data_IF_588144113816
#
_entry.id   IF_588144113816
#
_cell.length_a   1.000
_cell.length_b   1.000
_cell.length_c   1.000
_cell.angle_alpha   90.00
_cell.angle_beta   90.00
_cell.angle_gamma   90.00
#
_symmetry.space_group_name_H-M   'P 1'
#
loop_
_entity.id
_entity.type
_entity.pdbx_description
1 polymer ?
#
# COMPACT_ATOMS: atom_id res chain seq x y z
N UNK A 1 10.63 14.93 25.75
CA UNK A 1 9.53 16.19 25.65
C UNK A 1 8.92 16.07 27.06
N UNK A 2 8.71 14.89 27.61
CA UNK A 2 7.80 14.66 28.72
C UNK A 2 8.65 15.15 29.94
N UNK A 3 9.56 14.71 30.21
CA UNK A 3 10.69 15.03 31.54
C UNK A 3 10.67 16.75 31.09
N UNK A 4 10.90 17.00 29.82
CA UNK A 4 11.17 18.91 29.86
C UNK A 4 9.74 19.66 30.53
N UNK A 5 8.45 19.03 30.39
CA UNK A 5 7.54 19.51 30.76
C UNK A 5 7.13 19.45 32.22
N UNK A 6 7.33 17.99 32.67
CA UNK A 6 7.68 17.29 34.28
C UNK A 6 8.25 19.05 35.16
N UNK A 7 9.61 19.09 34.17
CA UNK A 7 9.99 20.07 35.38
C UNK A 7 9.61 21.82 34.97
N UNK A 8 9.16 21.77 34.22
CA UNK A 8 8.90 23.35 33.85
C UNK A 8 7.27 23.23 34.95
N UNK A 9 6.24 22.33 35.35
CA UNK A 9 5.39 21.74 36.42
C UNK A 9 5.65 22.33 37.00
N UNK A 10 6.95 21.51 37.90
CA UNK A 10 7.54 21.22 39.60
C UNK A 10 8.11 22.48 39.44
N UNK A 11 8.68 23.38 38.89
CA UNK A 11 9.40 24.88 38.70
C UNK A 11 8.01 25.78 39.10
N UNK A 12 7.31 25.53 38.24
CA UNK A 12 5.65 26.63 38.99
C UNK A 12 5.25 26.25 40.01
N UNK A 13 4.91 24.91 40.29
CA UNK A 13 4.48 24.74 41.68
C UNK A 13 5.33 25.26 42.73
N UNK A 14 6.73 24.73 42.65
CA UNK A 14 7.82 25.54 43.80
C UNK A 14 7.63 26.89 43.69
N UNK A 15 7.47 27.56 42.13
CA UNK A 15 6.82 29.42 42.60
C UNK A 15 5.98 29.57 43.13
N UNK A 16 4.91 29.12 43.20
CA UNK A 16 3.80 29.27 43.56
C UNK A 16 3.91 28.75 44.98
N UNK A 17 3.95 27.85 45.44
CA UNK A 17 4.59 27.39 46.64
C UNK A 17 5.68 28.21 47.95
N UNK A 18 6.16 28.78 46.86
CA UNK A 18 7.12 30.10 47.68
C UNK A 18 6.53 31.51 47.49
N UNK A 19 5.40 31.84 46.63
CA UNK A 19 5.11 32.91 46.71
C UNK A 19 3.82 33.01 47.91
N UNK A 20 3.46 31.72 48.41
CA UNK A 20 2.05 31.64 49.04
C UNK A 20 3.12 31.51 50.81
N UNK A 21 4.28 30.37 50.89
CA UNK A 21 4.92 30.79 52.02
C UNK A 21 4.98 32.04 52.24
N UNK A 22 5.59 32.67 51.62
CA UNK A 22 6.12 34.30 51.80
C UNK A 22 4.90 35.29 52.34
N UNK A 23 4.01 35.44 52.02
CA UNK A 23 2.91 35.90 52.20
C UNK A 23 2.32 35.02 53.49
N UNK A 24 2.61 33.28 53.98
CA UNK A 24 1.90 33.20 54.85
C UNK A 24 2.62 33.73 56.31
N UNK A 25 4.39 33.83 55.81
CA UNK A 25 5.02 34.12 56.65
C UNK A 25 4.80 35.52 57.40
N UNK A 26 4.54 36.20 56.44
CA UNK A 26 4.24 37.57 56.94
C UNK A 26 3.25 37.77 57.85
N UNK A 27 1.94 36.85 57.21
CA UNK A 27 0.80 37.24 58.37
C UNK A 27 1.31 36.19 59.33
N UNK A 28 2.08 35.31 59.88
CA UNK A 28 2.74 34.72 61.17
C UNK A 28 3.25 36.08 61.66
N UNK A 29 4.24 36.29 61.17
CA UNK A 29 5.16 37.68 61.58
C UNK A 29 4.57 38.67 62.23
N UNK A 30 3.17 39.26 61.40
CA UNK A 30 2.42 40.20 62.43
C UNK A 30 1.96 39.51 63.07
N UNK A 31 1.04 38.51 63.35
CA UNK A 31 0.29 37.93 64.23
C UNK A 31 1.29 37.54 65.77
N UNK A 32 2.68 37.18 65.15
CA UNK A 32 3.46 37.30 66.54
C UNK A 32 3.88 38.46 67.22
N UNK A 33 4.01 39.66 66.21
CA UNK A 33 4.24 40.84 66.73
C UNK A 33 2.87 41.69 67.24
N UNK A 34 1.30 41.08 66.86
CA UNK A 34 0.67 41.96 67.88
C UNK A 34 0.31 41.21 69.03
N UNK A 35 0.44 39.56 69.22
CA UNK A 35 0.36 39.10 70.08
C UNK A 35 1.21 39.33 71.32
N UNK A 36 2.92 39.85 71.07
CA UNK A 36 3.93 40.35 72.02
C UNK A 36 3.54 41.98 72.63
N UNK A 37 2.92 42.61 71.36
CA UNK A 37 2.47 43.91 72.07
C UNK A 37 1.35 43.73 73.01
N UNK A 38 0.23 42.87 73.17
CA UNK A 38 -0.56 42.84 73.71
C UNK A 38 -0.35 42.22 75.36
N UNK A 39 0.85 41.18 74.94
CA UNK A 39 1.24 40.47 76.12
C UNK A 39 1.99 41.52 77.02
N UNK A 40 2.67 42.69 75.96
CA UNK A 40 2.95 43.57 76.97
C UNK A 40 2.39 44.57 77.96
N UNK A 41 1.38 44.67 77.19
CA UNK A 41 0.18 45.92 77.58
C UNK A 41 -0.70 45.21 78.49
N UNK A 42 -0.64 43.81 78.49
CA UNK A 42 -1.37 43.26 79.53
C UNK A 42 -0.40 43.36 80.98
N UNK A 43 0.75 42.89 80.28
CA UNK A 43 1.49 42.94 82.11
C UNK A 43 1.83 44.47 82.60
N UNK A 44 1.66 45.13 81.66
CA UNK A 44 0.98 46.74 81.99
C UNK A 44 0.17 46.90 83.03
N UNK A 45 -1.37 46.55 82.42
CA UNK A 45 -2.46 46.55 83.52
C UNK A 45 -2.15 46.17 84.83
N UNK A 46 -1.84 44.72 84.77
CA UNK A 46 -1.54 44.31 85.98
C UNK A 46 0.04 45.25 87.11
N UNK A 47 0.20 45.79 86.53
CA UNK A 47 1.58 46.64 87.51
C UNK A 47 0.16 47.97 87.77
N UNK A 48 -0.21 48.97 86.59
CA UNK A 48 -0.99 50.13 86.95
C UNK A 48 -2.12 49.15 88.04
N UNK A 49 -2.73 48.16 88.00
CA UNK A 49 -3.33 47.85 88.60
C UNK A 49 -3.23 47.56 90.09
N UNK A 50 -1.53 47.30 90.44
CA UNK A 50 -1.01 46.83 92.04
C UNK A 50 -0.61 48.38 92.41
N UNK A 51 -0.08 49.11 91.57
CA UNK A 51 0.32 50.89 91.22
C UNK A 51 -0.70 51.48 92.03
N UNK A 52 -2.04 51.51 91.18
CA UNK A 52 -3.27 52.33 91.99
C UNK A 52 -3.93 51.77 93.14
N UNK A 53 -3.50 49.97 93.56
CA UNK A 53 -3.62 49.50 95.02
C UNK A 53 -2.60 50.55 96.13
N UNK A 54 -1.92 50.41 95.83
CA UNK A 54 -0.76 50.74 96.40
C UNK A 54 -0.75 52.31 96.64
N UNK A 55 -1.02 53.49 95.74
CA UNK A 55 -1.74 54.94 95.43
C UNK A 55 -2.93 54.97 96.71
N UNK A 56 -4.04 54.16 96.16
CA UNK A 56 -5.24 53.84 97.34
C UNK A 56 -4.40 53.71 98.99
N UNK A 57 -3.33 52.49 99.42
CA UNK A 57 -2.96 52.23 100.56
C UNK A 57 -2.44 53.79 101.15
N UNK A 58 -1.77 54.54 100.76
CA UNK A 58 -0.74 55.72 100.76
C UNK A 58 -1.95 56.77 100.80
N UNK A 59 -2.71 56.69 100.41
CA UNK A 59 -3.95 58.39 100.19
C UNK A 59 -3.56 59.33 98.93
N UNK A 60 -2.55 58.74 97.97
CA UNK A 60 -2.44 59.81 97.08
C UNK A 60 -3.56 59.78 95.50
N UNK A 61 -4.25 60.52 96.02
CA UNK A 61 -5.66 60.67 94.96
C UNK A 61 -4.53 61.06 93.45
N UNK A 62 -4.10 62.01 93.77
CA UNK A 62 -3.90 63.01 92.14
C UNK A 62 -2.79 61.88 91.82
N UNK A 63 -1.90 60.86 92.36
CA UNK A 63 -0.87 59.92 91.69
C UNK A 63 -2.48 58.37 91.04
N UNK A 64 -3.32 58.06 92.11
CA UNK A 64 -4.47 57.15 91.72
C UNK A 64 -4.94 57.54 89.97
N UNK A 65 -5.81 58.92 90.16
CA UNK A 65 -6.56 59.03 88.69
C UNK A 65 -5.53 59.35 87.88
N UNK A 66 -3.98 59.54 87.82
CA UNK A 66 -3.35 59.79 86.59
C UNK A 66 -3.02 57.83 86.18
N UNK A 67 -2.96 57.16 87.23
CA UNK A 67 -3.20 55.66 86.55
C UNK A 67 -4.24 55.15 85.99
N UNK A 68 -5.31 55.38 86.76
CA UNK A 68 -6.28 55.03 86.33
C UNK A 68 -6.75 55.75 84.56
N UNK A 69 -6.80 56.80 84.38
CA UNK A 69 -6.56 57.49 83.28
C UNK A 69 -5.49 56.20 82.12
N UNK A 70 -4.51 56.58 82.92
CA UNK A 70 -3.58 55.90 81.87
C UNK A 70 -4.00 54.00 81.72
N UNK A 71 -4.54 53.15 82.87
CA UNK A 71 -5.42 52.32 82.63
C UNK A 71 -6.61 51.67 81.77
N UNK A 72 -7.19 52.81 81.54
CA UNK A 72 -8.61 53.07 80.85
C UNK A 72 -7.98 53.04 79.22
N UNK A 73 -7.02 53.70 79.09
CA UNK A 73 -6.00 53.92 77.89
C UNK A 73 -5.85 52.47 77.31
N UNK A 74 -5.10 51.85 78.12
CA UNK A 74 -4.28 50.64 77.58
C UNK A 74 -5.70 49.68 77.44
N UNK A 75 -6.61 49.56 78.45
CA UNK A 75 -7.56 48.46 78.18
C UNK A 75 -8.49 48.72 77.33
N UNK A 76 -8.63 50.22 76.37
CA UNK A 76 -9.24 50.72 75.19
C UNK A 76 -8.55 49.49 73.94
N UNK A 77 -7.51 49.85 74.35
CA UNK A 77 -6.03 49.27 73.01
C UNK A 77 -6.17 47.79 72.80
N UNK A 78 -6.10 46.49 74.14
CA UNK A 78 -6.56 45.45 74.16
C UNK A 78 -7.21 44.85 73.25
N UNK A 79 -8.70 45.34 73.39
CA UNK A 79 -9.47 44.63 72.46
C UNK A 79 -9.42 44.93 70.90
N UNK A 80 -8.93 45.82 70.38
CA UNK A 80 -8.68 46.39 69.04
C UNK A 80 -7.07 45.63 68.33
N UNK A 81 -6.45 45.15 69.25
CA UNK A 81 -5.54 44.39 68.93
C UNK A 81 -5.87 42.68 68.97
N UNK A 82 -6.80 42.48 69.83
CA UNK A 82 -7.68 41.40 69.71
C UNK A 82 -8.26 41.17 68.53
N UNK A 83 -8.88 41.87 68.01
CA UNK A 83 -9.83 42.01 66.85
C UNK A 83 -8.64 41.96 65.51
N UNK A 84 -7.65 42.87 65.68
CA UNK A 84 -6.76 43.08 64.23
C UNK A 84 -6.10 41.51 64.63
N UNK A 85 -5.77 40.16 65.47
CA UNK A 85 -5.23 39.15 65.29
C UNK A 85 -6.62 38.39 65.02
N UNK A 86 -7.67 37.79 65.31
CA UNK A 86 -8.66 37.57 64.78
C UNK A 86 -8.95 37.59 63.07
N UNK A 87 -8.66 38.87 62.53
CA UNK A 87 -8.78 39.60 61.33
C UNK A 87 -7.51 38.88 60.30
N UNK A 88 -6.55 38.56 61.15
CA UNK A 88 -5.10 38.13 60.20
C UNK A 88 -5.32 36.64 60.47
N UNK A 89 -5.95 35.56 61.47
CA UNK A 89 -6.30 34.60 61.35
C UNK A 89 -7.35 34.13 60.28
N UNK A 90 -8.51 34.74 60.34
CA UNK A 90 -9.59 34.61 59.21
C UNK A 90 -8.91 35.46 57.67
N UNK A 91 -8.08 35.99 57.92
CA UNK A 91 -7.36 35.93 56.24
C UNK A 91 -6.41 35.00 55.96
N UNK A 92 -5.77 34.34 56.85
CA UNK A 92 -4.88 33.04 56.66
C UNK A 92 -5.82 32.12 56.35
N UNK A 93 -6.82 31.86 56.72
CA UNK A 93 -8.01 30.79 56.75
C UNK A 93 -8.70 30.92 54.97
N UNK A 94 -8.91 31.94 54.71
CA UNK A 94 -9.15 32.37 53.65
C UNK A 94 -8.11 31.68 52.24
N UNK A 95 -7.02 32.43 52.67
CA UNK A 95 -6.00 32.65 51.27
C UNK A 95 -5.35 30.38 51.86
N UNK A 96 -5.17 30.25 52.50
CA UNK A 96 -4.70 28.73 52.76
C UNK A 96 -6.16 27.90 51.85
N UNK A 97 -7.27 28.51 51.85
CA UNK A 97 -8.49 27.65 51.46
C UNK A 97 -8.80 27.66 49.56
N UNK A 98 -8.17 28.92 49.40
CA UNK A 98 -8.09 30.09 47.98
C UNK A 98 -7.45 28.88 47.15
N UNK A 99 -5.87 28.76 47.93
CA UNK A 99 -4.63 28.13 47.80
C UNK A 99 -5.29 26.48 47.10
N UNK A 100 -5.91 25.80 48.53
CA UNK A 100 -5.90 24.54 47.76
C UNK A 100 -6.57 24.24 46.52
N UNK A 101 -8.24 25.09 46.76
CA UNK A 101 -9.31 24.87 45.80
C UNK A 101 -7.86 25.18 43.86
N UNK A 102 -7.89 26.29 44.21
CA UNK A 102 -7.13 26.74 42.64
C UNK A 102 -6.16 25.36 42.29
N UNK A 103 -5.38 24.80 43.13
CA UNK A 103 -4.16 23.65 42.60
C UNK A 103 -4.99 22.78 42.36
N UNK A 104 -6.50 22.30 43.17
CA UNK A 104 -7.00 21.52 42.76
C UNK A 104 -7.63 21.04 41.45
N UNK A 105 -8.15 22.33 40.91
CA UNK A 105 -8.59 22.89 39.95
C UNK A 105 -7.70 22.55 38.64
N UNK A 106 -6.77 23.47 38.92
CA UNK A 106 -5.74 23.08 37.61
C UNK A 106 -5.08 21.88 37.23
N UNK A 107 -5.22 20.91 38.69
CA UNK A 107 -4.55 19.25 38.60
C UNK A 107 -5.94 18.53 37.58
N UNK A 108 -7.25 18.99 38.04
CA UNK A 108 -7.95 18.54 37.29
C UNK A 108 -8.34 18.65 35.82
N UNK A 109 -8.15 19.83 35.81
CA UNK A 109 -7.97 20.44 34.18
C UNK A 109 -7.23 19.52 33.38
N UNK A 110 -5.99 19.32 34.34
CA UNK A 110 -4.84 18.63 33.43
C UNK A 110 -5.30 16.89 33.47
N UNK A 111 -5.79 16.64 34.39
CA UNK A 111 -6.27 15.44 34.20
C UNK A 111 -6.96 15.03 32.99
N UNK A 112 -8.00 16.04 33.19
CA UNK A 112 -9.52 15.78 32.02
C UNK A 112 -8.80 15.80 30.42
N UNK A 113 -7.57 16.69 30.04
CA UNK A 113 -6.41 16.99 28.76
C UNK A 113 -5.94 15.56 28.68
N UNK A 114 -5.11 15.13 30.12
CA UNK A 114 -5.07 13.45 29.67
C UNK A 114 -6.16 12.54 29.12
N UNK A 115 -7.23 12.18 30.17
CA UNK A 115 -8.24 11.69 29.70
C UNK A 115 -8.47 11.72 27.86
N UNK A 116 -8.77 12.94 27.93
CA UNK A 116 -9.16 13.08 26.69
C UNK A 116 -8.07 12.69 25.67
N UNK A 117 -6.42 12.88 25.77
CA UNK A 117 -5.85 12.44 24.57
C UNK A 117 -5.75 10.67 25.02
N UNK A 118 -6.06 10.31 26.16
CA UNK A 118 -5.75 8.72 26.20
C UNK A 118 -6.84 8.30 25.25
N UNK A 119 -8.26 8.67 25.46
CA UNK A 119 -9.42 8.49 24.67
C UNK A 119 -9.45 8.59 23.07
N UNK A 120 -8.65 9.82 22.70
CA UNK A 120 -8.39 9.69 21.49
C UNK A 120 -7.58 8.69 20.53
N UNK A 121 -6.19 8.54 21.62
CA UNK A 121 -5.54 7.49 21.32
C UNK A 121 -5.93 6.27 21.29
N UNK A 122 -7.10 5.42 22.27
CA UNK A 122 -7.76 4.36 22.03
C UNK A 122 -8.55 4.27 21.21
N UNK A 123 -9.19 5.17 20.50
CA UNK A 123 -9.93 5.37 19.49
C UNK A 123 -9.60 5.09 18.27
N UNK A 124 -8.48 5.32 18.07
CA UNK A 124 -6.96 5.57 16.92
C UNK A 124 -6.64 4.42 16.64
N UNK A 125 -6.16 3.35 18.04
CA UNK A 125 -5.66 2.14 18.17
C UNK A 125 -6.47 1.28 17.30
N UNK A 126 -8.11 1.32 18.31
CA UNK A 126 -8.82 0.58 17.54
C UNK A 126 -8.98 0.46 16.11
N UNK A 127 -9.28 2.22 15.15
CA UNK A 127 -9.47 1.97 13.99
C UNK A 127 -8.12 1.09 13.20
N UNK A 128 -6.86 1.97 13.59
CA UNK A 128 -5.97 1.19 12.99
C UNK A 128 -5.71 -0.60 13.05
N UNK A 129 -6.28 -0.92 13.95
CA UNK A 129 -6.32 -2.52 14.42
C UNK A 129 -7.68 -2.98 13.07
N UNK A 130 -8.42 -2.04 13.23
CA UNK A 130 -9.80 -2.52 12.39
C UNK A 130 -9.17 -2.62 10.91
N UNK A 131 -8.48 -1.40 10.30
CA UNK A 131 -7.89 -1.76 8.73
C UNK A 131 -6.75 -2.81 9.26
N UNK A 132 -6.13 -2.85 9.75
CA UNK A 132 -5.05 -4.01 9.76
C UNK A 132 -5.49 -5.28 9.55
N UNK A 133 -6.93 -5.76 10.22
CA UNK A 133 -7.61 -6.81 9.79
C UNK A 133 -8.56 -7.01 8.61
N UNK A 134 -8.51 -5.93 7.94
CA UNK A 134 -9.53 -6.09 6.91
C UNK A 134 -8.28 -5.97 5.84
N UNK A 135 -7.20 -5.19 6.12
CA UNK A 135 -5.87 -5.92 4.75
C UNK A 135 -5.71 -7.05 5.13
N UNK A 136 -5.41 -7.56 6.10
CA UNK A 136 -5.33 -9.10 6.34
C UNK A 136 -6.49 -10.16 5.92
N UNK A 137 -7.48 -9.70 5.85
CA UNK A 137 -8.56 -10.53 5.45
C UNK A 137 -8.69 -10.86 4.17
N UNK A 138 -8.08 -8.96 3.45
CA UNK A 138 -8.35 -8.91 1.74
C UNK A 138 -6.70 -9.21 1.23
N UNK A 139 -5.79 -9.78 1.79
CA UNK A 139 -4.40 -10.24 1.13
C UNK A 139 -4.69 -11.53 1.31
N UNK A 140 -5.52 -12.40 2.08
CA UNK A 140 -5.58 -13.67 2.46
C UNK A 140 -6.39 -14.11 1.80
N UNK A 141 -7.41 -13.14 1.27
CA UNK A 141 -8.55 -13.83 0.16
C UNK A 141 -8.07 -13.79 -1.49
N UNK A 142 -6.40 -12.63 -1.50
CA UNK A 142 -5.61 -12.77 -2.89
C UNK A 142 -4.84 -13.86 -3.14
N UNK A 143 -4.70 -14.21 -1.69
CA UNK A 143 -3.20 -15.54 -1.48
C UNK A 143 -4.38 -16.77 -1.95
N UNK A 144 -5.35 -16.86 -1.73
CA UNK A 144 -5.81 -18.21 -2.59
C UNK A 144 -6.56 -17.86 -3.62
N UNK A 145 -7.31 -16.94 -4.19
CA UNK A 145 -7.32 -16.59 -5.59
C UNK A 145 -6.06 -16.95 -6.35
N UNK A 146 -4.97 -16.55 -5.80
CA UNK A 146 -3.77 -17.14 -6.76
C UNK A 146 -3.35 -18.53 -6.67
N UNK A 147 -3.35 -19.10 -5.51
CA UNK A 147 -3.46 -20.67 -5.25
C UNK A 147 -4.52 -20.98 -6.42
N UNK A 148 -5.49 -20.51 -6.63
CA UNK A 148 -6.88 -21.59 -7.01
C UNK A 148 -6.28 -21.65 -8.62
N UNK A 149 -5.65 -20.24 -8.84
CA UNK A 149 -4.95 -20.34 -10.18
C UNK A 149 -3.94 -20.98 -10.98
N UNK A 150 -2.74 -20.93 -9.67
CA UNK A 150 -2.02 -22.00 -10.18
C UNK A 150 -2.26 -23.44 -9.84
N UNK A 151 -3.62 -23.83 -9.24
CA UNK A 151 -3.94 -25.11 -9.26
C UNK A 151 -4.80 -25.25 -10.83
N UNK A 152 -4.92 -24.44 -10.77
CA UNK A 152 -6.22 -24.39 -11.92
C UNK A 152 -4.93 -24.77 -13.38
N UNK A 153 -3.82 -23.84 -13.21
CA UNK A 153 -3.16 -23.55 -14.44
C UNK A 153 -2.16 -25.38 -14.06
N UNK A 154 -1.63 -25.86 -13.15
CA UNK A 154 -0.86 -27.27 -13.03
C UNK A 154 -2.42 -28.63 -13.88
N UNK A 155 -3.13 -28.14 -13.33
CA UNK A 155 -4.61 -29.12 -14.11
C UNK A 155 -4.33 -29.11 -15.83
N UNK A 156 -4.65 -27.59 -16.31
CA UNK A 156 -4.18 -27.35 -17.70
C UNK A 156 -2.88 -28.32 -18.09
N UNK A 157 -2.12 -27.57 -17.41
CA UNK A 157 -0.55 -28.26 -17.87
C UNK A 157 -0.70 -29.46 -17.69
N UNK A 158 -1.06 -30.10 -16.94
CA UNK A 158 -1.55 -32.27 -17.00
C UNK A 158 -2.19 -32.56 -17.89
N UNK A 159 -3.17 -31.76 -18.35
CA UNK A 159 -4.08 -32.17 -19.65
C UNK A 159 -3.15 -31.97 -20.92
N UNK A 160 -1.94 -30.67 -20.95
CA UNK A 160 -1.85 -30.76 -22.38
C UNK A 160 -0.71 -31.78 -22.38
N UNK A 161 -0.05 -32.28 -21.08
CA UNK A 161 1.10 -33.45 -21.18
C UNK A 161 0.22 -34.79 -21.34
N UNK A 162 -0.74 -34.89 -20.94
CA UNK A 162 -1.53 -36.06 -21.73
C UNK A 162 -2.11 -36.06 -22.64
N UNK A 163 -1.76 -35.11 -23.08
CA UNK A 163 -2.54 -35.04 -24.58
C UNK A 163 -1.48 -34.71 -25.58
N UNK A 164 -0.34 -34.87 -24.51
CA UNK A 164 1.26 -34.94 -25.28
C UNK A 164 1.47 -36.16 -25.41
N UNK A 165 2.19 -37.22 -26.95
CA UNK A 165 2.20 -38.44 -26.74
C UNK A 165 3.90 -38.34 -25.26
N UNK A 166 3.41 -39.23 -24.29
CA UNK A 166 4.60 -39.29 -23.34
C UNK A 166 5.87 -39.53 -23.93
N UNK A 167 6.69 -38.64 -23.36
CA UNK A 167 8.48 -38.20 -24.10
C UNK A 167 9.04 -39.55 -23.66
N UNK A 168 9.01 -40.59 -24.50
CA UNK A 168 9.67 -41.62 -24.32
C UNK A 168 11.07 -41.16 -25.46
N UNK A 169 12.28 -40.28 -25.07
CA UNK A 169 13.09 -40.01 -25.50
C UNK A 169 13.14 -40.52 -26.93
N UNK A 170 12.44 -39.37 -28.24
CA UNK A 170 12.41 -39.49 -29.31
C UNK A 170 13.52 -38.38 -29.59
N UNK A 171 14.49 -39.14 -30.40
CA UNK A 171 15.25 -38.16 -31.12
C UNK A 171 14.68 -37.96 -32.21
N UNK A 172 14.69 -36.20 -31.96
CA UNK A 172 13.93 -35.47 -33.28
C UNK A 172 14.31 -35.98 -34.07
N UNK A 173 13.96 -36.47 -35.27
CA UNK A 173 14.27 -36.54 -36.42
C UNK A 173 13.63 -35.39 -36.77
N UNK A 174 14.12 -34.29 -36.97
CA UNK A 174 13.84 -33.05 -38.12
C UNK A 174 13.49 -33.77 -39.54
N UNK A 175 12.49 -33.94 -39.87
CA UNK A 175 11.87 -34.32 -41.37
C UNK A 175 11.95 -32.94 -41.90
N UNK A 176 12.67 -32.76 -42.52
CA UNK A 176 12.02 -31.50 -43.86
C UNK A 176 11.73 -32.18 -45.01
N UNK A 177 10.13 -32.03 -44.49
CA UNK A 177 9.14 -32.22 -45.79
C UNK A 177 9.36 -30.71 -46.73
N UNK A 178 9.44 -31.03 -48.19
CA UNK A 178 9.25 -30.06 -48.98
C UNK A 178 7.96 -29.89 -49.51
N UNK A 179 7.12 -29.13 -49.43
CA UNK A 179 5.75 -28.83 -50.31
C UNK A 179 5.54 -28.00 -50.75
N UNK A 180 4.69 -27.63 -52.27
CA UNK A 180 4.38 -26.24 -52.31
C UNK A 180 3.08 -26.12 -51.89
N UNK A 181 3.19 -24.60 -51.44
CA UNK A 181 1.71 -23.90 -50.89
C UNK A 181 1.12 -23.25 -52.12
N UNK A 182 0.38 -23.79 -52.96
CA UNK A 182 -0.30 -22.70 -53.90
C UNK A 182 -1.56 -21.89 -53.94
N UNK A 183 -1.42 -20.73 -53.85
CA UNK A 183 -2.69 -19.98 -54.13
C UNK A 183 -3.06 -19.32 -55.51
N UNK A 184 -3.83 -19.47 -56.17
CA UNK A 184 -4.51 -19.01 -57.79
C UNK A 184 -5.76 -18.52 -57.48
N UNK A 185 -6.12 -17.55 -58.18
CA UNK A 185 -7.76 -17.13 -58.28
C UNK A 185 -8.30 -17.27 -59.71
N UNK A 186 -9.45 -17.65 -59.26
CA UNK A 186 -10.50 -18.11 -60.32
C UNK A 186 -11.56 -16.71 -60.37
N UNK A 187 -12.18 -17.02 -61.33
CA UNK A 187 -13.75 -16.98 -61.55
C UNK A 187 -14.67 -16.27 -59.92
N UNK A 188 -14.37 -17.50 -59.34
CA UNK A 188 -15.09 -17.94 -58.29
C UNK A 188 -14.40 -17.57 -56.91
N UNK A 189 -13.15 -17.07 -56.96
CA UNK A 189 -12.41 -15.77 -55.99
C UNK A 189 -11.38 -17.21 -55.96
N UNK A 190 -10.64 -16.73 -54.71
CA UNK A 190 -9.22 -17.75 -54.69
C UNK A 190 -9.04 -18.89 -54.19
N UNK A 191 -8.24 -19.90 -54.75
CA UNK A 191 -8.55 -21.49 -54.35
C UNK A 191 -6.64 -22.13 -53.68
N UNK A 192 -6.79 -22.65 -53.01
CA UNK A 192 -5.46 -23.18 -51.84
C UNK A 192 -5.52 -24.37 -52.50
N UNK A 193 -4.13 -24.86 -52.48
CA UNK A 193 -3.92 -26.06 -53.15
C UNK A 193 -2.56 -26.51 -52.48
N UNK A 194 -1.91 -27.69 -52.00
CA UNK A 194 -0.99 -28.45 -51.45
C UNK A 194 -0.18 -29.33 -53.05
N UNK A 195 0.90 -28.72 -53.49
CA UNK A 195 1.50 -29.86 -54.06
C UNK A 195 2.87 -30.73 -53.63
N UNK A 196 2.61 -31.90 -54.03
CA UNK A 196 4.11 -32.52 -53.35
C UNK A 196 5.23 -31.55 -54.51
N UNK A 197 6.33 -32.03 -53.89
CA UNK A 197 7.83 -31.25 -54.45
C UNK A 197 7.84 -31.91 -56.34
N UNK A 198 7.32 -33.01 -56.26
CA UNK A 198 7.19 -33.75 -57.48
C UNK A 198 5.80 -34.17 -57.51
N UNK A 199 5.36 -33.90 -58.91
CA UNK A 199 4.14 -34.74 -58.91
C UNK A 199 4.66 -35.23 -61.18
N UNK A 200 4.34 -36.14 -61.36
CA UNK A 200 4.42 -37.11 -62.66
C UNK A 200 2.70 -36.58 -62.96
N UNK A 201 2.16 -36.05 -63.97
CA UNK A 201 1.08 -35.07 -64.52
C UNK A 201 1.09 -35.21 -65.91
N UNK A 202 1.86 -35.39 -66.80
CA UNK A 202 1.91 -35.43 -68.43
C UNK A 202 1.57 -37.20 -68.16
N UNK A 203 0.24 -37.05 -69.00
CA UNK A 203 -0.44 -38.63 -69.79
C UNK A 203 0.88 -39.36 -70.63
N UNK A 204 1.55 -38.90 -71.50
CA UNK A 204 2.90 -39.15 -72.70
C UNK A 204 3.57 -39.71 -71.88
N UNK A 205 4.11 -38.70 -70.48
CA UNK A 205 5.08 -39.30 -69.58
C UNK A 205 4.91 -40.21 -68.88
N UNK A 206 3.51 -40.35 -68.30
CA UNK A 206 3.22 -41.59 -67.26
C UNK A 206 3.10 -43.00 -68.81
N UNK A 207 2.38 -42.80 -69.64
CA UNK A 207 2.74 -44.07 -70.56
C UNK A 207 3.89 -44.03 -70.98
N UNK A 208 5.05 -43.53 -71.05
CA UNK A 208 6.56 -44.11 -71.38
C UNK A 208 6.99 -45.11 -70.19
N UNK A 209 6.77 -44.36 -69.06
CA UNK A 209 7.50 -44.99 -67.71
C UNK A 209 6.33 -45.93 -67.45
N UNK A 210 5.44 -46.43 -67.37
CA UNK A 210 4.66 -47.14 -67.40
C UNK A 210 4.68 -48.49 -67.83
N UNK A 211 5.48 -48.55 -69.34
CA UNK A 211 5.87 -49.48 -70.37
C UNK A 211 7.27 -49.80 -69.08
N UNK A 212 8.13 -48.87 -68.78
CA UNK A 212 9.04 -49.59 -68.04
C UNK A 212 9.28 -49.73 -66.94
N UNK A 213 8.63 -49.22 -65.91
CA UNK A 213 8.64 -49.19 -64.36
C UNK A 213 6.94 -50.13 -63.97
N UNK A 214 6.31 -50.85 -64.78
CA UNK A 214 5.14 -51.28 -64.49
C UNK A 214 3.81 -50.51 -63.44
N UNK A 215 2.76 -50.35 -63.96
CA UNK A 215 1.50 -49.81 -63.58
C UNK A 215 1.61 -49.80 -61.70
N UNK A 216 1.35 -50.95 -61.58
CA UNK A 216 1.22 -50.77 -59.77
C UNK A 216 2.94 -50.11 -59.50
N UNK A 217 3.43 -49.93 -59.65
CA UNK A 217 5.14 -49.66 -59.13
C UNK A 217 5.03 -48.23 -59.54
N UNK A 218 4.20 -47.44 -60.54
CA UNK A 218 4.04 -46.08 -60.83
C UNK A 218 3.27 -45.86 -59.77
N UNK A 219 2.45 -46.10 -59.34
CA UNK A 219 1.03 -45.68 -58.27
C UNK A 219 1.79 -45.56 -56.81
N UNK A 220 2.58 -46.02 -56.43
CA UNK A 220 3.29 -45.97 -54.83
C UNK A 220 4.43 -45.20 -55.65
N UNK A 221 4.93 -44.65 -56.36
CA UNK A 221 5.48 -43.46 -55.95
C UNK A 221 4.61 -41.93 -55.90
N UNK A 222 3.40 -42.03 -56.68
CA UNK A 222 2.49 -41.20 -56.39
C UNK A 222 1.52 -41.05 -55.25
N UNK A 223 1.41 -42.24 -54.48
CA UNK A 223 0.57 -41.95 -52.87
C UNK A 223 1.41 -41.52 -51.90
N UNK A 224 0.69 -40.69 -51.29
CA UNK A 224 1.24 -39.76 -50.19
C UNK A 224 1.73 -40.86 -49.10
N UNK A 225 2.95 -41.07 -48.65
CA UNK A 225 3.84 -42.05 -47.95
C UNK A 225 3.19 -41.54 -46.82
N UNK A 226 2.67 -40.64 -46.25
CA UNK A 226 2.05 -40.91 -44.46
C UNK A 226 0.66 -40.20 -44.67
N UNK A 227 -0.37 -41.25 -44.33
CA UNK A 227 -1.85 -40.63 -44.21
C UNK A 227 -2.13 -39.52 -42.93
N UNK A 228 -1.03 -39.09 -42.20
CA UNK A 228 -1.35 -37.79 -41.37
C UNK A 228 -0.71 -36.96 -41.59
N UNK A 229 0.38 -36.97 -42.38
CA UNK A 229 0.72 -35.69 -43.04
C UNK A 229 0.21 -35.46 -44.26
N UNK A 230 -0.44 -35.65 -45.07
CA UNK A 230 -1.73 -36.00 -46.14
C UNK A 230 -2.90 -35.04 -45.58
N UNK A 231 -3.16 -35.69 -44.37
CA UNK A 231 -4.84 -35.14 -43.63
C UNK A 231 -4.54 -34.25 -42.75
N UNK A 232 -3.45 -33.57 -42.50
CA UNK A 232 -2.43 -32.40 -41.78
C UNK A 232 -2.59 -31.17 -43.02
N UNK A 233 -1.75 -31.48 -44.38
CA UNK A 233 -2.14 -30.64 -45.34
C UNK A 233 -3.42 -30.11 -45.70
N UNK A 234 -4.39 -31.63 -45.81
CA UNK A 234 -5.63 -31.05 -46.10
C UNK A 234 -6.27 -30.05 -45.25
N UNK A 235 -6.39 -30.22 -43.99
CA UNK A 235 -6.72 -29.11 -43.08
C UNK A 235 -6.34 -28.05 -43.17
N UNK A 236 -4.90 -27.62 -43.48
CA UNK A 236 -4.32 -26.32 -43.69
C UNK A 236 -4.94 -26.44 -45.24
N UNK A 237 -5.53 -26.84 -46.11
CA UNK A 237 -6.16 -25.68 -47.04
C UNK A 237 -7.74 -25.64 -46.61
N UNK A 238 -8.40 -26.42 -45.94
CA UNK A 238 -9.40 -26.21 -45.69
C UNK A 238 -9.54 -25.18 -44.57
N UNK A 239 -8.90 -25.12 -43.31
CA UNK A 239 -8.69 -24.06 -42.45
C UNK A 239 -8.57 -22.40 -43.24
N UNK A 240 -7.29 -22.65 -44.22
CA UNK A 240 -6.85 -21.11 -45.11
C UNK A 240 -8.52 -20.95 -45.87
N UNK A 241 -9.48 -22.14 -46.39
CA UNK A 241 -10.79 -21.15 -46.83
C UNK A 241 -11.67 -21.12 -45.90
N UNK A 242 -11.86 -21.71 -44.93
CA UNK A 242 -13.20 -21.09 -43.68
C UNK A 242 -12.31 -20.11 -42.37
N UNK A 243 -11.43 -19.93 -42.42
CA UNK A 243 -11.06 -18.64 -41.13
C UNK A 243 -10.05 -17.16 -42.12
N UNK A 244 -10.71 -15.96 -42.25
CA UNK A 244 -10.18 -15.17 -42.88
C UNK A 244 -9.23 -14.07 -42.09
N UNK A 245 -8.79 -14.33 -40.69
CA UNK A 245 -7.61 -14.51 -40.03
C UNK A 245 -6.34 -15.25 -40.52
N UNK A 246 -6.37 -16.21 -40.88
CA UNK A 246 -5.75 -17.56 -40.88
C UNK A 246 -5.25 -17.28 -42.58
N UNK A 247 -6.30 -17.13 -43.33
CA UNK A 247 -6.06 -16.85 -44.66
C UNK A 247 -4.98 -15.47 -45.21
N UNK A 248 -5.29 -14.36 -44.10
CA UNK A 248 -4.44 -13.64 -44.46
C UNK A 248 -3.18 -13.53 -44.02
N UNK A 249 -2.89 -14.41 -42.64
CA UNK A 249 -1.50 -14.67 -42.28
C UNK A 249 -0.69 -15.60 -43.62
N UNK A 250 -1.59 -16.76 -43.78
CA UNK A 250 -1.06 -17.51 -44.89
C UNK A 250 -0.89 -16.57 -45.82
N UNK A 251 -1.28 -15.69 -46.33
CA UNK A 251 -1.17 -15.44 -47.64
C UNK A 251 0.16 -13.64 -47.21
N UNK A 252 0.41 -13.54 -46.42
CA UNK A 252 1.39 -12.91 -45.82
C UNK A 252 2.60 -13.25 -46.01
N UNK A 253 2.46 -14.42 -45.40
CA UNK A 253 3.35 -15.70 -45.60
C UNK A 253 3.98 -16.37 -46.83
N UNK A 254 3.21 -16.36 -47.45
CA UNK A 254 3.45 -17.07 -49.19
C UNK A 254 4.20 -16.08 -50.03
N UNK A 255 3.74 -14.44 -49.34
CA UNK A 255 4.02 -13.51 -50.63
C UNK A 255 5.60 -13.34 -50.04
N UNK A 256 6.23 -13.27 -48.87
CA UNK A 256 7.16 -13.34 -48.50
C UNK A 256 8.21 -14.59 -48.90
N UNK A 257 7.60 -15.95 -48.87
CA UNK A 257 8.22 -16.75 -49.23
C UNK A 257 8.06 -17.27 -50.84
N UNK A 258 7.41 -16.49 -51.79
CA UNK A 258 7.04 -16.86 -53.26
C UNK A 258 8.32 -17.20 -53.88
N UNK A 259 8.73 -18.32 -54.21
CA UNK A 259 9.63 -18.88 -55.15
C UNK A 259 9.62 -18.35 -56.44
N UNK A 260 8.51 -18.27 -56.77
CA UNK A 260 8.64 -17.37 -58.07
C UNK A 260 8.82 -16.32 -58.15
N UNK A 261 8.85 -15.00 -57.20
CA UNK A 261 9.52 -13.72 -57.15
C UNK A 261 11.38 -14.15 -57.21
N UNK A 262 11.86 -14.87 -57.08
CA UNK A 262 13.21 -15.10 -56.86
C UNK A 262 13.89 -14.61 -58.25
N UNK A 263 14.83 -14.38 -58.70
CA UNK A 263 15.37 -13.46 -59.83
C UNK A 263 16.17 -14.95 -60.54
N UNK A 264 16.53 -15.95 -59.60
CA UNK A 264 17.53 -16.78 -59.91
C UNK A 264 16.29 -18.29 -60.39
N UNK A 265 15.40 -18.34 -59.60
CA UNK A 265 14.09 -19.09 -60.17
C UNK A 265 13.74 -18.70 -61.46
N UNK A 266 13.46 -17.62 -61.63
CA UNK A 266 13.03 -17.37 -62.64
C UNK A 266 13.91 -17.44 -64.22
N UNK A 267 15.00 -17.17 -63.93
CA UNK A 267 16.22 -17.68 -64.94
C UNK A 267 16.49 -18.93 -65.24
N UNK A 268 15.90 -19.70 -63.84
CA UNK A 268 16.06 -21.13 -64.23
C UNK A 268 14.65 -21.59 -64.81
N UNK A 269 13.62 -21.37 -64.65
CA UNK A 269 12.82 -21.77 -65.23
C UNK A 269 12.76 -21.15 -67.01
N UNK A 270 13.18 -20.30 -67.18
CA UNK A 270 13.20 -19.66 -68.41
C UNK A 270 13.73 -20.80 -69.13
N UNK A 271 15.43 -20.92 -68.50
CA UNK A 271 16.23 -21.93 -69.32
C UNK A 271 15.45 -23.26 -69.58
N UNK A 272 14.92 -23.54 -68.16
CA UNK A 272 13.84 -25.25 -68.12
C UNK A 272 13.12 -24.98 -69.36
N UNK A 273 12.14 -24.43 -69.68
CA UNK A 273 10.94 -24.05 -70.79
C UNK A 273 11.95 -23.76 -72.27
N UNK A 274 13.24 -23.60 -72.27
CA UNK A 274 13.63 -23.34 -73.44
C UNK A 274 14.20 -24.92 -74.21
N UNK A 275 14.70 -25.55 -72.70
CA UNK A 275 15.25 -26.63 -72.80
C UNK A 275 14.26 -27.51 -73.38
N UNK A 276 13.18 -27.65 -72.27
CA UNK A 276 12.04 -28.36 -72.50
C UNK A 276 11.54 -28.02 -74.13
N UNK A 277 11.44 -27.19 -74.59
CA UNK A 277 11.33 -26.77 -76.33
C UNK A 277 12.22 -27.33 -77.16
N UNK A 278 13.65 -27.34 -76.52
CA UNK A 278 14.44 -28.02 -77.64
C UNK A 278 14.36 -29.25 -77.62
N UNK A 279 14.61 -30.03 -76.65
CA UNK A 279 13.98 -31.23 -76.23
C UNK A 279 12.85 -31.66 -76.64
N UNK A 280 11.95 -31.01 -77.49
CA UNK A 280 10.88 -31.41 -78.19
C UNK A 280 9.84 -31.81 -76.96
N UNK A 281 9.73 -31.60 -75.93
CA UNK A 281 8.90 -32.24 -74.93
C UNK A 281 7.69 -31.44 -75.02
N UNK A 282 7.71 -30.20 -75.34
CA UNK A 282 6.26 -28.90 -75.47
C UNK A 282 6.90 -28.38 -76.82
N UNK A 283 5.42 -27.80 -77.73
CA UNK A 283 5.95 -27.24 -78.60
C UNK A 283 6.02 -25.78 -78.97
N UNK A 284 6.26 -25.10 -79.97
CA UNK A 284 6.06 -24.04 -80.19
C UNK A 284 5.43 -22.46 -79.21
N UNK A 285 3.94 -23.36 -79.63
CA UNK A 285 2.86 -22.86 -79.15
C UNK A 285 2.38 -22.54 -77.56
N UNK A 286 2.70 -23.79 -77.06
CA UNK A 286 3.09 -24.13 -75.51
C UNK A 286 4.55 -23.01 -74.83
N UNK A 287 5.40 -22.95 -75.65
CA UNK A 287 6.07 -22.77 -75.01
C UNK A 287 6.35 -20.79 -75.16
N UNK A 288 5.31 -20.42 -76.09
CA UNK A 288 5.21 -18.83 -76.23
C UNK A 288 4.44 -18.20 -74.75
N UNK A 289 3.34 -19.24 -74.64
CA UNK A 289 2.12 -19.32 -73.56
C UNK A 289 2.84 -19.60 -72.58
N UNK A 290 3.97 -19.99 -72.28
CA UNK A 290 4.37 -20.53 -70.54
C UNK A 290 5.49 -19.30 -70.42
N UNK A 291 6.22 -18.44 -71.95
CA UNK A 291 6.70 -17.64 -71.55
C UNK A 291 6.58 -16.29 -71.30
N UNK A 292 5.06 -16.26 -71.23
CA UNK A 292 4.05 -14.80 -71.00
C UNK A 292 3.84 -15.02 -69.34
N UNK A 293 3.70 -15.97 -68.85
CA UNK A 293 3.05 -16.10 -67.49
C UNK A 293 4.06 -15.78 -66.42
N UNK A 294 5.17 -15.18 -66.90
CA UNK A 294 6.54 -14.41 -66.12
C UNK A 294 6.43 -13.23 -66.01
#
# INVERSE_FOLDING_TARGET
>A
NIKKIQVKRDENITRIAKNYTRKLRGLHQNRVRIERILERLSTTVDRCDLDIKSCRDRKDEAGEFQLCQKLDEIKKKIPVLNKEIENVEDAKKIEVSRARINLDDRVNEAMQVIHDIEAAKEARVRLEEQEMADLEKMTSSIIKQIDNLIKAKEVSLNEIDEMGTQEQNRNWVIAYLTVYFVCYETEVGKRYVVYPPSTISSMGIKTKLKGVLGGKKMKSFLQSRSPAIAGLLDRLVDLTQENPVFEKEITKAGIKANILRTTELRVGVKRGIIELKDENWISESQCEVLSKLE
#
